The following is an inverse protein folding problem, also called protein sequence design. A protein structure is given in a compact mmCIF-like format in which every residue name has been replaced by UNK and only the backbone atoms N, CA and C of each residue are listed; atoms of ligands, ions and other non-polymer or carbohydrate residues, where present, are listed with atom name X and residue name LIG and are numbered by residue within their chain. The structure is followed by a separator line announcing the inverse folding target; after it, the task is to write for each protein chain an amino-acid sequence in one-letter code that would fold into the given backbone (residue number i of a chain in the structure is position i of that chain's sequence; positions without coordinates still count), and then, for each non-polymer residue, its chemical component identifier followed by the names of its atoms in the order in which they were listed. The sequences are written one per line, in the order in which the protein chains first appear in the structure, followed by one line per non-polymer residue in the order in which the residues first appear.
data_IF_381658356739
#
_entry.id   IF_381658356739
#
_cell.length_a   1.000
_cell.length_b   1.000
_cell.length_c   1.000
_cell.angle_alpha   90.00
_cell.angle_beta   90.00
_cell.angle_gamma   90.00
#
_symmetry.space_group_name_H-M   'P 1'
#
loop_
_entity.id
_entity.type
_entity.pdbx_description
1 polymer ?
#
# COMPACT_ATOMS: atom_id res chain seq x y z
N UNK A 1 44.41 -25.72 64.00
CA UNK A 1 43.03 -26.01 64.82
C UNK A 1 42.64 -25.24 66.35
N UNK A 2 42.08 -24.10 66.61
CA UNK A 2 42.07 -23.72 67.91
C UNK A 2 41.66 -25.09 68.68
N UNK A 3 42.32 -25.13 69.74
CA UNK A 3 41.50 -26.08 71.01
C UNK A 3 40.10 -25.96 71.26
N UNK A 4 39.24 -26.64 71.71
CA UNK A 4 37.94 -26.68 72.18
C UNK A 4 37.87 -25.55 73.49
N UNK A 5 39.26 -25.75 74.44
CA UNK A 5 39.53 -25.04 75.74
C UNK A 5 40.27 -23.90 75.27
N UNK A 6 40.66 -23.41 74.04
CA UNK A 6 41.11 -21.89 73.68
C UNK A 6 39.78 -20.84 73.08
N UNK A 7 38.74 -22.07 72.71
CA UNK A 7 37.08 -21.04 71.87
C UNK A 7 36.79 -20.93 73.25
N UNK A 8 36.71 -21.53 74.16
CA UNK A 8 35.85 -21.20 75.61
C UNK A 8 36.49 -20.57 76.32
N UNK A 9 37.64 -20.22 76.36
CA UNK A 9 38.26 -18.75 77.12
C UNK A 9 38.13 -17.83 76.47
N UNK A 10 37.82 -17.74 75.07
CA UNK A 10 37.80 -16.73 74.28
C UNK A 10 36.21 -16.19 74.83
N UNK A 11 35.23 -17.20 74.84
CA UNK A 11 33.90 -16.64 74.87
C UNK A 11 33.62 -16.19 76.27
N UNK A 12 33.89 -16.52 77.10
CA UNK A 12 34.28 -16.41 78.43
C UNK A 12 34.38 -15.05 78.70
N UNK A 13 36.09 -14.59 78.03
CA UNK A 13 36.26 -12.86 77.59
C UNK A 13 35.46 -11.94 77.23
N UNK A 14 34.79 -12.53 76.41
CA UNK A 14 33.92 -12.32 75.48
C UNK A 14 32.79 -11.35 76.44
N UNK A 15 32.24 -13.02 76.90
CA UNK A 15 30.58 -12.94 77.37
C UNK A 15 30.85 -11.79 78.88
N UNK A 16 32.15 -11.82 79.31
CA UNK A 16 32.44 -10.96 80.42
C UNK A 16 32.51 -9.72 80.39
N UNK A 17 33.42 -9.32 78.93
CA UNK A 17 33.61 -7.95 78.45
C UNK A 17 31.94 -7.18 77.92
N UNK A 18 31.30 -7.79 77.48
CA UNK A 18 30.36 -7.20 76.85
C UNK A 18 29.11 -7.05 77.93
N UNK A 19 29.32 -7.69 78.91
CA UNK A 19 28.17 -7.90 79.84
C UNK A 19 28.69 -6.33 81.11
N UNK A 20 30.11 -5.81 80.94
CA UNK A 20 30.13 -4.55 81.47
C UNK A 20 29.97 -3.27 80.90
N UNK A 21 29.81 -3.62 79.62
CA UNK A 21 29.88 -2.73 78.29
C UNK A 21 28.83 -1.21 78.72
N UNK A 22 28.74 -0.42 78.99
CA UNK A 22 28.14 1.03 79.03
C UNK A 22 28.43 2.00 77.82
N UNK A 23 27.42 1.74 76.62
CA UNK A 23 28.17 3.06 75.69
C UNK A 23 27.72 4.32 75.79
N UNK A 24 27.02 4.80 77.03
CA UNK A 24 26.37 5.70 77.53
C UNK A 24 27.86 6.47 78.70
N UNK A 25 28.11 7.83 78.17
CA UNK A 25 29.60 8.70 78.78
C UNK A 25 28.60 9.42 80.17
N UNK A 26 27.66 8.78 81.01
CA UNK A 26 27.02 9.28 81.79
C UNK A 26 28.03 8.89 83.43
N UNK A 27 28.17 10.47 83.55
CA UNK A 27 28.92 10.27 85.15
C UNK A 27 27.71 10.93 86.30
N UNK A 28 27.04 9.49 86.46
CA UNK A 28 25.78 9.32 87.50
C UNK A 28 25.98 7.98 88.62
N UNK A 29 25.55 8.77 90.06
CA UNK A 29 26.44 7.73 91.15
C UNK A 29 25.57 6.68 91.39
N UNK A 30 24.20 6.99 90.69
CA UNK A 30 22.92 6.44 90.68
C UNK A 30 22.68 4.83 89.57
N UNK A 31 22.36 4.11 90.58
CA UNK A 31 22.23 2.89 89.89
C UNK A 31 21.48 2.12 89.66
N UNK A 32 20.36 2.77 89.44
CA UNK A 32 19.03 2.51 88.63
C UNK A 32 19.69 3.33 87.19
N UNK A 33 20.26 4.50 87.14
CA UNK A 33 20.66 5.30 86.05
C UNK A 33 21.29 4.74 85.21
N UNK A 34 22.70 4.23 85.87
CA UNK A 34 23.53 3.16 85.22
C UNK A 34 22.97 1.29 84.73
N UNK A 35 22.22 0.89 85.74
CA UNK A 35 21.21 -0.22 85.25
C UNK A 35 20.54 -0.20 83.99
N UNK A 36 19.39 0.71 83.61
CA UNK A 36 19.11 1.23 82.44
C UNK A 36 19.98 1.86 81.09
N UNK A 37 20.70 2.26 81.57
CA UNK A 37 22.13 2.62 80.48
C UNK A 37 22.89 1.02 79.97
N UNK A 38 22.99 0.35 80.96
CA UNK A 38 23.91 -0.99 80.55
C UNK A 38 22.51 -2.12 79.60
N UNK A 39 21.48 -1.83 80.05
CA UNK A 39 20.57 -2.50 79.53
C UNK A 39 19.94 -1.61 77.92
N UNK A 40 20.22 -0.43 78.26
CA UNK A 40 19.59 0.35 76.45
C UNK A 40 20.85 -0.37 75.73
N UNK A 41 22.16 0.03 76.17
CA UNK A 41 23.50 -0.89 75.55
C UNK A 41 23.19 -2.07 75.09
N UNK A 42 23.13 -2.68 75.94
CA UNK A 42 22.67 -4.25 75.11
C UNK A 42 21.54 -4.40 74.29
N UNK A 43 20.86 -3.69 74.47
CA UNK A 43 19.72 -3.54 73.14
C UNK A 43 19.86 -3.01 72.07
N UNK A 44 20.30 -1.86 72.09
CA UNK A 44 21.31 -1.29 70.76
C UNK A 44 22.09 -2.80 70.26
N UNK A 45 22.89 -2.81 70.75
CA UNK A 45 24.05 -3.82 70.20
C UNK A 45 23.48 -5.20 69.67
N UNK A 46 22.27 -5.35 70.48
CA UNK A 46 21.61 -6.63 69.57
C UNK A 46 20.79 -6.13 68.51
N UNK A 47 19.97 -4.89 68.76
CA UNK A 47 19.36 -4.54 67.39
C UNK A 47 20.72 -4.53 66.27
N UNK A 48 21.40 -3.37 66.34
CA UNK A 48 22.66 -3.20 65.50
C UNK A 48 23.23 -4.51 64.74
N UNK A 49 23.18 -5.80 65.58
CA UNK A 49 23.85 -7.14 65.44
C UNK A 49 22.46 -7.94 64.45
N UNK A 50 21.35 -7.53 64.65
CA UNK A 50 20.29 -8.02 64.24
C UNK A 50 20.17 -6.95 62.94
N UNK A 51 19.99 -5.87 62.66
CA UNK A 51 20.12 -5.32 61.08
C UNK A 51 21.06 -5.71 60.78
N UNK A 52 22.36 -5.73 60.73
CA UNK A 52 23.79 -5.99 60.25
C UNK A 52 23.46 -7.65 59.55
N UNK A 53 23.00 -8.71 60.55
CA UNK A 53 22.26 -9.79 60.02
C UNK A 53 21.40 -9.60 58.64
N UNK A 54 20.45 -8.87 58.85
CA UNK A 54 19.28 -8.79 57.87
C UNK A 54 19.71 -7.96 56.61
N UNK A 55 20.36 -7.47 56.64
CA UNK A 55 21.74 -6.94 55.54
C UNK A 55 22.23 -8.02 54.74
N UNK A 56 22.75 -8.53 55.78
CA UNK A 56 23.77 -9.96 55.34
C UNK A 56 23.26 -10.59 54.04
N UNK A 57 22.30 -11.09 54.95
CA UNK A 57 21.01 -12.01 54.28
C UNK A 57 20.13 -11.24 53.14
N UNK A 58 20.06 -10.18 53.23
CA UNK A 58 19.32 -9.31 51.92
C UNK A 58 20.27 -9.68 51.08
N UNK A 59 21.38 -9.11 51.13
CA UNK A 59 22.60 -8.83 50.00
C UNK A 59 22.71 -10.27 49.22
N UNK A 60 22.95 -11.54 50.61
CA UNK A 60 23.35 -12.82 50.04
C UNK A 60 22.16 -13.81 49.33
N UNK A 61 21.14 -13.01 48.84
CA UNK A 61 19.52 -13.70 48.77
C UNK A 61 19.35 -12.78 47.92
N UNK A 62 19.97 -11.77 47.58
CA UNK A 62 19.95 -10.54 45.87
C UNK A 62 19.80 -12.09 44.38
N UNK A 63 18.85 -12.10 44.17
CA UNK A 63 19.10 -13.09 43.03
C UNK A 63 20.06 -12.37 41.75
N UNK A 64 21.18 -12.78 41.75
CA UNK A 64 21.94 -12.03 40.77
C UNK A 64 21.96 -12.97 39.32
N UNK A 65 21.31 -12.45 38.24
CA UNK A 65 20.90 -12.80 37.03
C UNK A 65 22.32 -13.12 35.97
N UNK A 66 22.91 -14.25 35.65
CA UNK A 66 23.59 -14.69 34.79
C UNK A 66 23.45 -14.71 33.39
N UNK A 67 24.17 -13.81 32.37
CA UNK A 67 23.91 -13.66 31.41
C UNK A 67 24.42 -14.89 30.38
N UNK A 68 24.01 -15.90 29.99
CA UNK A 68 24.60 -16.80 29.09
C UNK A 68 24.35 -16.71 27.86
N UNK A 69 26.08 -16.71 26.93
CA UNK A 69 26.29 -16.64 25.75
C UNK A 69 25.83 -17.82 25.02
N UNK A 70 24.86 -18.54 24.25
CA UNK A 70 24.52 -19.24 23.34
C UNK A 70 25.49 -18.98 21.80
N UNK A 71 26.04 -19.37 21.47
CA UNK A 71 26.83 -19.10 19.58
C UNK A 71 25.75 -19.65 18.65
N UNK A 72 25.14 -18.23 17.67
CA UNK A 72 24.40 -19.15 16.55
C UNK A 72 23.46 -20.56 17.22
N UNK A 73 22.43 -20.21 17.70
CA UNK A 73 21.47 -21.18 17.98
C UNK A 73 20.81 -21.63 17.29
N UNK A 74 20.07 -22.94 16.52
CA UNK A 74 18.98 -24.22 16.10
C UNK A 74 18.18 -22.68 16.04
N UNK A 75 17.15 -22.53 15.06
CA UNK A 75 15.73 -22.09 15.45
C UNK A 75 14.82 -22.78 16.45
N UNK A 76 15.09 -24.37 16.00
CA UNK A 76 14.38 -25.13 17.31
C UNK A 76 15.14 -24.67 18.89
N UNK A 77 16.32 -24.87 18.92
CA UNK A 77 16.86 -24.34 20.31
C UNK A 77 16.40 -22.79 20.52
N UNK A 78 16.02 -21.93 19.85
CA UNK A 78 15.51 -20.86 20.24
C UNK A 78 14.29 -20.90 20.45
N UNK A 79 13.11 -21.36 20.43
CA UNK A 79 11.63 -21.62 20.41
C UNK A 79 11.84 -22.52 21.78
N UNK A 80 12.64 -23.23 22.36
CA UNK A 80 12.59 -24.20 23.11
C UNK A 80 13.84 -23.26 24.40
N UNK A 81 14.16 -22.09 24.18
CA UNK A 81 15.26 -21.45 25.70
C UNK A 81 14.27 -19.86 25.91
N UNK A 82 13.44 -19.63 24.49
CA UNK A 82 12.70 -18.66 24.47
C UNK A 82 11.35 -18.41 25.66
N UNK A 83 11.00 -19.78 25.98
CA UNK A 83 9.87 -20.33 26.80
C UNK A 83 10.31 -20.09 28.20
N UNK A 84 11.56 -20.27 28.26
CA UNK A 84 12.11 -20.32 29.84
C UNK A 84 12.93 -19.07 30.60
N UNK A 85 13.70 -18.45 29.46
CA UNK A 85 14.04 -17.37 29.54
C UNK A 85 14.01 -16.29 29.00
N UNK A 86 14.32 -15.07 28.72
CA UNK A 86 14.33 -13.71 27.91
C UNK A 86 15.25 -13.91 27.20
N UNK A 87 14.97 -13.85 25.84
CA UNK A 87 16.45 -13.55 24.80
C UNK A 87 16.38 -12.54 24.03
N UNK A 88 18.00 -12.28 23.87
CA UNK A 88 18.06 -11.27 23.14
C UNK A 88 19.07 -12.01 21.89
N UNK A 89 18.51 -12.27 20.38
CA UNK A 89 18.97 -12.75 19.74
C UNK A 89 19.38 -11.40 18.79
N UNK A 90 20.86 -10.43 18.83
CA UNK A 90 21.16 -9.49 17.44
C UNK A 90 21.18 -10.30 16.29
N UNK A 91 20.75 -9.59 15.55
CA UNK A 91 20.72 -10.32 14.14
C UNK A 91 22.46 -9.98 13.56
N UNK A 92 22.63 -10.98 12.40
CA UNK A 92 24.23 -10.38 12.16
C UNK A 92 24.04 -9.55 11.18
N UNK A 93 22.81 -9.47 9.70
CA UNK A 93 22.55 -8.60 9.25
C UNK A 93 20.68 -8.03 9.67
N UNK A 94 21.10 -6.46 9.82
CA UNK A 94 20.06 -5.32 10.61
C UNK A 94 19.24 -5.54 9.43
N UNK A 95 19.89 -5.46 7.75
CA UNK A 95 18.86 -5.27 6.82
C UNK A 95 18.78 -6.44 6.33
N UNK A 96 17.69 -6.68 5.49
CA UNK A 96 17.32 -7.61 4.52
C UNK A 96 16.06 -7.15 3.32
N UNK A 97 16.59 -7.22 2.35
CA UNK A 97 15.48 -6.58 1.19
C UNK A 97 14.01 -7.89 0.97
N UNK A 98 12.91 -6.79 0.91
CA UNK A 98 11.61 -7.86 1.09
C UNK A 98 11.95 -8.58 0.18
N UNK A 99 12.30 -8.70 -1.11
CA UNK A 99 12.45 -9.55 -2.02
C UNK A 99 13.03 -11.08 -1.84
N UNK A 100 14.03 -11.05 -0.63
CA UNK A 100 14.79 -12.30 0.15
C UNK A 100 13.43 -13.02 0.88
N UNK A 101 12.11 -12.77 1.06
CA UNK A 101 11.47 -13.45 1.77
C UNK A 101 9.96 -13.04 1.18
N UNK A 102 9.69 -12.74 0.75
CA UNK A 102 8.19 -12.21 0.20
C UNK A 102 7.95 -11.64 -1.46
N UNK A 103 7.09 -11.90 -1.81
CA UNK A 103 6.55 -12.28 -3.20
C UNK A 103 5.60 -11.68 -3.54
N UNK A 104 4.81 -10.71 -4.39
CA UNK A 104 4.02 -10.05 -5.02
C UNK A 104 4.02 -10.30 -6.80
N UNK A 105 2.71 -11.46 -6.81
CA UNK A 105 2.46 -11.89 -8.14
C UNK A 105 1.48 -10.91 -8.79
N UNK A 106 1.24 -9.72 -9.24
CA UNK A 106 0.20 -9.11 -9.88
C UNK A 106 -0.36 -9.99 -11.47
N UNK A 107 -2.14 -10.03 -11.41
CA UNK A 107 -3.07 -10.59 -12.25
C UNK A 107 -2.79 -9.30 -12.80
N UNK A 108 -3.15 -9.36 -13.85
CA UNK A 108 -3.98 -8.19 -14.79
C UNK A 108 -4.99 -8.43 -15.06
N UNK A 109 -6.15 -7.17 -15.30
CA UNK A 109 -7.42 -7.52 -16.26
C UNK A 109 -7.73 -7.95 -17.24
N UNK A 110 -8.18 -8.88 -17.11
CA UNK A 110 -8.52 -9.59 -18.63
C UNK A 110 -8.16 -8.61 -20.00
N UNK A 111 -9.18 -7.38 -19.89
CA UNK A 111 -9.70 -6.31 -20.92
C UNK A 111 -7.99 -5.91 -21.64
N UNK A 112 -7.10 -5.39 -20.43
CA UNK A 112 -5.49 -4.87 -20.30
C UNK A 112 -4.60 -6.72 -21.13
N UNK A 113 -5.15 -7.71 -21.34
CA UNK A 113 -4.37 -8.71 -21.84
C UNK A 113 -4.74 -8.54 -23.03
N UNK A 114 -6.31 -8.55 -23.32
CA UNK A 114 -7.12 -8.68 -24.15
C UNK A 114 -6.63 -8.26 -25.83
N UNK A 115 -6.94 -8.84 -26.76
CA UNK A 115 -6.72 -8.30 -28.37
C UNK A 115 -7.37 -6.73 -28.22
N UNK A 116 -8.05 -6.32 -27.76
CA UNK A 116 -9.15 -5.21 -27.80
C UNK A 116 -7.59 -3.86 -27.55
N UNK A 117 -6.38 -3.98 -26.81
CA UNK A 117 -5.11 -3.12 -26.88
C UNK A 117 -4.07 -3.62 -27.29
N UNK A 118 -4.35 -4.40 -28.83
CA UNK A 118 -3.09 -4.74 -29.27
C UNK A 118 -3.22 -3.27 -30.61
N UNK A 119 -1.69 -3.37 -30.99
CA UNK A 119 -1.66 -2.69 -32.22
C UNK A 119 -2.18 -3.12 -33.40
N UNK A 120 -3.03 -3.92 -33.34
CA UNK A 120 -3.85 -4.77 -34.65
C UNK A 120 -4.97 -4.47 -34.89
N UNK A 121 -5.67 -4.75 -33.50
CA UNK A 121 -7.12 -3.96 -33.27
C UNK A 121 -6.91 -2.12 -33.63
N UNK A 122 -5.97 -1.48 -33.05
CA UNK A 122 -5.89 -0.32 -33.16
C UNK A 122 -5.99 0.17 -34.90
N UNK A 123 -4.87 -0.60 -35.33
CA UNK A 123 -5.14 -0.33 -36.63
C UNK A 123 -5.86 -0.67 -37.71
N UNK A 124 -6.90 -1.84 -37.26
CA UNK A 124 -8.21 -2.10 -37.76
C UNK A 124 -8.73 -0.93 -37.40
N UNK A 125 -9.75 -0.60 -36.66
CA UNK A 125 -10.24 0.76 -36.02
C UNK A 125 -9.62 1.78 -36.72
N UNK A 126 -8.71 1.85 -36.73
CA UNK A 126 -8.18 3.30 -37.75
C UNK A 126 -8.50 3.04 -39.43
N UNK A 127 -8.34 2.05 -39.94
CA UNK A 127 -8.80 1.72 -41.60
C UNK A 127 -10.47 1.64 -41.25
N UNK A 128 -11.46 1.14 -40.35
CA UNK A 128 -12.74 1.42 -40.18
C UNK A 128 -12.73 2.99 -40.26
N UNK A 129 -11.38 3.71 -39.55
CA UNK A 129 -12.35 5.48 -39.38
C UNK A 129 -11.84 5.94 -40.78
N UNK A 130 -10.94 5.67 -41.54
CA UNK A 130 -10.47 6.34 -42.88
C UNK A 130 -11.78 5.89 -44.33
N UNK A 131 -12.48 4.75 -43.42
CA UNK A 131 -13.34 3.95 -44.60
C UNK A 131 -14.59 5.54 -44.36
N UNK A 132 -14.93 5.82 -43.20
CA UNK A 132 -16.22 5.99 -42.36
C UNK A 132 -16.35 7.52 -42.86
N UNK A 133 -14.79 8.26 -42.79
CA UNK A 133 -15.20 9.55 -42.60
C UNK A 133 -15.96 10.44 -43.20
N UNK A 134 -16.60 10.54 -44.62
CA UNK A 134 -17.39 11.59 -45.19
C UNK A 134 -18.70 10.48 -44.82
N UNK A 135 -18.96 9.51 -44.01
CA UNK A 135 -20.73 8.98 -44.09
C UNK A 135 -20.73 8.27 -42.85
N UNK A 136 -20.27 8.86 -41.65
CA UNK A 136 -20.31 8.55 -40.04
C UNK A 136 -21.02 9.57 -39.59
N UNK A 137 -21.74 9.39 -38.86
CA UNK A 137 -22.13 10.53 -37.59
C UNK A 137 -20.44 11.05 -36.68
N UNK A 138 -21.53 12.00 -35.92
CA UNK A 138 -20.02 12.16 -34.95
C UNK A 138 -20.26 11.08 -33.57
N UNK A 139 -21.45 10.30 -33.47
CA UNK A 139 -21.45 9.41 -32.72
C UNK A 139 -21.06 7.79 -33.26
N UNK A 140 -20.29 7.57 -34.35
CA UNK A 140 -20.21 6.30 -34.91
C UNK A 140 -19.19 6.21 -34.30
N UNK A 141 -19.36 4.95 -34.03
CA UNK A 141 -18.03 3.89 -33.17
C UNK A 141 -17.30 3.89 -34.04
N UNK A 142 -17.06 4.34 -35.42
CA UNK A 142 -15.95 3.90 -36.42
C UNK A 142 -14.98 5.25 -36.29
N UNK A 143 -15.85 6.33 -35.98
CA UNK A 143 -15.30 7.45 -35.68
C UNK A 143 -14.40 7.85 -34.35
N UNK A 144 -15.05 7.22 -33.63
CA UNK A 144 -14.28 7.38 -31.63
C UNK A 144 -13.93 6.51 -31.16
N UNK A 145 -13.96 5.22 -31.95
CA UNK A 145 -13.58 3.86 -31.65
C UNK A 145 -11.80 3.73 -31.35
N UNK A 146 -11.29 3.97 -32.60
CA UNK A 146 -9.67 4.32 -32.79
C UNK A 146 -8.92 4.69 -31.32
N UNK A 147 -9.62 5.95 -31.30
CA UNK A 147 -9.00 6.87 -30.26
C UNK A 147 -9.41 6.41 -28.58
N UNK A 148 -10.46 5.92 -28.65
CA UNK A 148 -11.08 5.40 -26.77
C UNK A 148 -10.14 4.04 -26.86
N UNK A 149 -10.05 3.23 -28.14
CA UNK A 149 -9.38 1.62 -27.90
C UNK A 149 -7.71 2.32 -27.56
N UNK A 150 -7.14 3.32 -27.86
CA UNK A 150 -5.60 4.37 -28.01
C UNK A 150 -5.60 4.53 -26.85
N UNK A 151 -6.80 5.08 -26.06
CA UNK A 151 -6.59 5.60 -24.69
C UNK A 151 -7.05 4.38 -23.69
N UNK A 152 -7.81 3.20 -23.82
CA UNK A 152 -7.42 2.18 -23.29
C UNK A 152 -6.24 1.72 -22.90
N UNK A 153 -5.84 1.43 -24.30
CA UNK A 153 -4.42 0.90 -24.11
C UNK A 153 -3.47 1.64 -23.05
N UNK A 154 -3.38 2.71 -23.43
CA UNK A 154 -2.83 3.71 -22.84
C UNK A 154 -2.84 3.52 -21.07
N UNK A 155 -3.90 3.49 -21.07
CA UNK A 155 -4.57 3.27 -19.70
C UNK A 155 -3.89 2.04 -18.46
N UNK A 156 -4.12 1.09 -19.74
CA UNK A 156 -3.42 -0.25 -19.10
C UNK A 156 -1.90 -0.40 -19.00
N UNK A 157 -1.56 0.29 -19.88
CA UNK A 157 0.05 0.13 -19.92
C UNK A 157 0.09 1.12 -18.52
N UNK A 158 -0.34 2.35 -18.25
CA UNK A 158 -0.07 3.25 -16.97
C UNK A 158 -0.46 2.22 -15.63
N UNK A 159 -1.26 1.70 -15.87
CA UNK A 159 -1.27 0.69 -14.58
C UNK A 159 -0.53 -0.65 -14.30
N UNK A 160 0.16 -1.47 -15.53
CA UNK A 160 1.03 -1.84 -15.49
C UNK A 160 2.21 -1.29 -15.13
N UNK A 161 2.71 0.02 -15.64
CA UNK A 161 3.81 1.02 -14.69
C UNK A 161 3.71 0.99 -13.62
N UNK A 162 2.76 1.39 -13.20
CA UNK A 162 2.58 1.77 -11.65
C UNK A 162 2.64 0.40 -10.97
N UNK A 163 1.94 -0.43 -11.22
CA UNK A 163 1.83 -2.13 -10.47
C UNK A 163 3.43 -1.90 -11.14
N UNK A 164 4.56 -2.00 -11.88
CA UNK A 164 5.30 -2.78 -11.57
C UNK A 164 6.41 -1.66 -11.15
N UNK A 165 6.52 -0.10 -10.60
CA UNK A 165 7.07 0.78 -10.34
C UNK A 165 6.74 0.55 -8.36
N UNK A 166 5.73 0.04 -8.40
CA UNK A 166 5.12 -0.17 -6.67
C UNK A 166 5.60 -1.38 -6.42
N UNK A 167 6.09 -2.54 -7.22
CA UNK A 167 6.64 -4.20 -7.39
C UNK A 167 8.17 -3.19 -6.88
N UNK A 168 8.88 -2.69 -7.75
CA UNK A 168 9.92 -2.42 -7.63
C UNK A 168 10.53 -1.84 -6.09
N UNK A 169 9.67 -1.04 -5.78
CA UNK A 169 10.13 -0.11 -4.72
C UNK A 169 9.68 -0.75 -3.09
N UNK A 170 8.50 -2.15 -3.70
CA UNK A 170 8.39 -3.29 -2.82
C UNK A 170 10.08 -4.17 -2.14
N UNK A 171 10.16 -4.47 -3.35
CA UNK A 171 11.19 -5.52 -3.43
C UNK A 171 12.65 -4.55 -2.97
N UNK A 172 12.92 -3.51 -3.17
CA UNK A 172 13.78 -3.04 -3.06
C UNK A 172 13.98 -1.88 -1.61
N UNK A 173 12.90 -2.56 -0.56
CA UNK A 173 12.48 -1.81 0.82
C UNK A 173 13.25 -2.75 1.93
N UNK A 174 13.86 -2.05 2.55
CA UNK A 174 14.80 -2.64 3.50
C UNK A 174 13.98 -3.04 4.77
N UNK A 175 13.67 -4.53 5.28
CA UNK A 175 13.10 -4.56 5.96
C UNK A 175 14.62 -4.84 7.02
N UNK A 176 14.38 -4.00 8.42
CA UNK A 176 15.27 -3.21 9.51
C UNK A 176 15.17 -4.12 10.67
N UNK A 177 16.26 -4.42 11.43
CA UNK A 177 15.97 -4.97 12.42
C UNK A 177 17.12 -5.70 13.13
N UNK A 178 17.21 -5.05 14.56
CA UNK A 178 18.44 -5.70 15.21
C UNK A 178 18.59 -6.52 16.14
N UNK A 179 17.24 -7.03 16.78
CA UNK A 179 17.03 -8.65 17.17
C UNK A 179 16.38 -9.06 16.71
N UNK A 180 16.62 -10.34 16.64
CA UNK A 180 15.21 -11.38 16.37
C UNK A 180 13.93 -11.33 16.83
N UNK A 181 13.20 -10.82 15.69
CA UNK A 181 11.05 -10.98 16.23
C UNK A 181 11.11 -12.47 16.62
N UNK A 182 9.68 -12.30 16.45
CA UNK A 182 9.01 -13.36 16.64
C UNK A 182 7.75 -13.95 15.38
N UNK A 183 7.56 -14.54 15.26
CA UNK A 183 7.21 -14.98 14.06
C UNK A 183 5.60 -14.28 14.04
N UNK A 184 5.11 -14.18 15.01
CA UNK A 184 3.71 -13.50 14.93
C UNK A 184 4.05 -11.95 14.70
N UNK A 185 5.38 -11.60 15.25
CA UNK A 185 5.36 -9.91 14.79
C UNK A 185 5.89 -10.07 13.71
N UNK A 186 6.69 -10.73 13.32
CA UNK A 186 7.11 -10.74 11.23
C UNK A 186 6.23 -10.96 10.46
N UNK A 187 4.93 -12.14 10.81
CA UNK A 187 3.55 -12.03 9.99
C UNK A 187 2.85 -10.70 9.96
N UNK A 188 2.81 -10.19 10.96
CA UNK A 188 2.15 -8.91 10.92
C UNK A 188 2.61 -7.06 9.89
N UNK A 189 4.08 -7.61 10.68
CA UNK A 189 4.65 -6.35 9.65
C UNK A 189 5.08 -6.49 8.09
N UNK A 190 5.35 -7.75 8.06
CA UNK A 190 4.89 -8.04 6.78
C UNK A 190 3.48 -8.37 5.65
N UNK A 191 2.83 -8.43 6.64
CA UNK A 191 1.11 -8.09 6.38
C UNK A 191 0.75 -6.77 6.74
N UNK A 192 1.26 -6.08 7.12
CA UNK A 192 1.01 -4.28 7.13
C UNK A 192 1.46 -3.59 5.87
N UNK A 193 2.87 -4.42 5.40
CA UNK A 193 3.42 -3.76 4.01
C UNK A 193 2.94 -3.94 2.87
N UNK A 194 2.76 -5.28 2.54
CA UNK A 194 1.73 -5.89 1.56
C UNK A 194 0.42 -5.27 1.66
N UNK A 195 -0.77 -4.92 2.51
CA UNK A 195 -1.72 -3.85 2.46
C UNK A 195 -1.22 -3.08 2.19
N UNK A 196 -0.40 -2.07 3.03
CA UNK A 196 0.10 -0.91 1.90
C UNK A 196 0.13 -0.90 0.89
N UNK A 197 0.71 -1.74 0.59
CA UNK A 197 1.17 -1.56 -1.25
C UNK A 197 -0.38 -2.18 -2.09
N UNK A 198 -0.84 -3.11 -1.66
CA UNK A 198 -2.48 -3.55 -2.38
C UNK A 198 -3.25 -1.98 -2.37
N UNK A 199 -3.52 -1.17 -1.19
CA UNK A 199 -3.84 0.21 -1.01
C UNK A 199 -3.49 0.69 -1.86
N UNK A 200 -2.25 1.48 -1.94
CA UNK A 200 -1.91 2.58 -2.63
C UNK A 200 -1.18 3.32 -4.00
N UNK A 201 -0.88 1.38 -4.37
CA UNK A 201 -0.98 1.26 -5.88
C UNK A 201 -2.07 1.76 -6.97
N UNK A 202 -3.10 1.55 -6.45
CA UNK A 202 -4.58 1.35 -6.95
C UNK A 202 -4.89 2.72 -6.74
N UNK A 203 -4.70 3.28 -5.78
CA UNK A 203 -4.68 4.92 -5.32
C UNK A 203 -3.68 5.82 -6.35
N UNK A 204 -2.57 5.44 -6.22
CA UNK A 204 -1.73 6.00 -7.03
C UNK A 204 -1.58 6.12 -8.75
N UNK A 205 -2.15 5.15 -9.32
CA UNK A 205 -2.94 5.11 -10.47
C UNK A 205 -4.27 5.99 -10.71
N UNK A 206 -5.09 6.03 -9.75
CA UNK A 206 -6.06 7.04 -9.80
C UNK A 206 -5.54 8.67 -9.42
N UNK A 207 -5.21 8.62 -8.76
CA UNK A 207 -3.82 10.21 -8.79
C UNK A 207 -3.84 10.37 -9.83
N UNK A 208 -3.33 9.73 -11.21
CA UNK A 208 -2.85 9.67 -11.99
C UNK A 208 -3.66 10.01 -13.22
N UNK A 209 -4.65 9.32 -13.15
CA UNK A 209 -6.20 9.15 -13.96
C UNK A 209 -6.97 10.29 -13.69
N UNK A 210 -6.90 10.72 -12.70
CA UNK A 210 -8.07 12.28 -12.36
C UNK A 210 -6.99 13.32 -12.41
N UNK A 211 -5.74 13.63 -12.41
CA UNK A 211 -5.06 14.35 -13.11
C UNK A 211 -4.84 14.67 -14.73
N UNK A 212 -4.96 13.59 -15.02
CA UNK A 212 -5.33 13.25 -16.95
C UNK A 212 -6.93 13.62 -17.13
N UNK A 213 -7.53 13.46 -16.50
CA UNK A 213 -8.98 14.03 -16.50
C UNK A 213 -9.48 15.56 -16.16
N UNK A 214 -8.71 16.01 -14.92
CA UNK A 214 -8.87 17.09 -15.04
C UNK A 214 -8.09 17.86 -15.72
N UNK A 215 -7.37 17.75 -16.71
CA UNK A 215 -6.31 18.32 -17.20
C UNK A 215 -6.89 18.47 -19.14
N UNK A 216 -7.61 17.20 -19.48
CA UNK A 216 -8.29 17.25 -20.47
C UNK A 216 -9.25 18.14 -20.41
N UNK A 217 -10.02 18.19 -19.30
CA UNK A 217 -11.32 19.13 -19.14
C UNK A 217 -11.45 20.30 -19.38
N UNK A 218 -10.16 20.57 -18.27
CA UNK A 218 -9.72 21.92 -18.44
C UNK A 218 -8.79 22.93 -19.72
N UNK A 219 -8.01 21.96 -20.26
CA UNK A 219 -7.42 22.81 -21.17
C UNK A 219 -7.15 23.28 -22.38
N UNK A 220 -8.44 22.76 -22.86
CA UNK A 220 -8.86 22.48 -24.04
C UNK A 220 -7.57 21.25 -25.41
N UNK A 221 -7.46 20.42 -24.49
CA UNK A 221 -6.55 19.58 -24.80
C UNK A 221 -7.44 18.50 -26.17
N UNK A 222 -7.39 18.89 -27.43
CA UNK A 222 -8.41 17.84 -28.22
C UNK A 222 -7.93 16.58 -28.56
N UNK A 223 -8.70 16.23 -27.10
CA UNK A 223 -8.82 14.39 -27.08
C UNK A 223 -9.12 14.12 -29.04
N UNK A 224 -8.83 13.23 -29.80
CA UNK A 224 -8.55 13.16 -30.81
C UNK A 224 -10.24 13.15 -31.49
N UNK A 225 -10.71 13.07 -30.87
CA UNK A 225 -12.61 13.45 -30.68
C UNK A 225 -13.13 14.86 -31.23
N UNK A 226 -12.04 15.91 -31.22
CA UNK A 226 -11.90 17.44 -32.02
C UNK A 226 -11.71 17.40 -33.00
N UNK A 227 -11.19 15.98 -33.47
CA UNK A 227 -11.36 16.12 -35.13
C UNK A 227 -12.71 15.75 -35.79
N UNK A 228 -13.59 16.06 -34.81
CA UNK A 228 -14.79 15.74 -35.42
C UNK A 228 -15.59 17.92 -35.31
N UNK A 229 -14.24 18.39 -35.00
CA UNK A 229 -14.42 19.92 -35.42
C UNK A 229 -13.57 20.16 -36.46
N UNK A 230 -13.56 19.47 -36.91
CA UNK A 230 -12.76 20.18 -38.38
C UNK A 230 -13.21 19.48 -39.74
N UNK A 231 -14.50 19.48 -39.66
CA UNK A 231 -14.82 19.61 -41.32
C UNK A 231 -14.03 20.84 -42.09
N UNK A 232 -13.95 20.32 -43.28
CA UNK A 232 -13.28 21.34 -44.53
C UNK A 232 -14.50 21.73 -44.94
N UNK A 233 -15.28 22.91 -44.36
CA UNK A 233 -16.04 23.14 -44.60
C UNK A 233 -15.90 23.94 -45.74
N UNK A 234 -16.36 23.77 -47.15
CA UNK A 234 -16.37 24.55 -48.37
C UNK A 234 -17.02 25.66 -48.32
N UNK A 235 -16.40 26.82 -47.02
CA UNK A 235 -17.28 28.54 -47.00
C UNK A 235 -16.66 28.81 -48.35
N UNK A 236 -18.43 28.96 -49.18
CA UNK A 236 -18.24 29.69 -49.81
C UNK A 236 -18.30 31.52 -49.16
N UNK A 237 -17.13 32.21 -49.22
CA UNK A 237 -16.81 33.20 -48.94
C UNK A 237 -16.69 33.79 -50.38
N UNK A 238 -17.41 34.81 -50.65
CA UNK A 238 -17.53 35.53 -52.28
C UNK A 238 -16.12 35.53 -52.77
N UNK A 239 -15.89 34.83 -53.88
CA UNK A 239 -15.08 34.80 -54.92
C UNK A 239 -13.51 34.54 -54.65
N UNK A 240 -13.17 34.34 -54.02
CA UNK A 240 -11.72 33.26 -53.76
C UNK A 240 -11.43 32.63 -53.04
N UNK A 241 -10.95 31.19 -53.84
CA UNK A 241 -11.40 30.08 -53.21
C UNK A 241 -9.72 29.61 -52.32
N UNK A 242 -10.15 30.02 -50.98
CA UNK A 242 -8.63 29.67 -49.91
C UNK A 242 -9.28 28.89 -49.40
N UNK A 243 -8.89 27.45 -49.18
CA UNK A 243 -8.56 26.17 -48.49
C UNK A 243 -8.38 26.67 -46.96
N UNK A 244 -9.30 26.82 -46.17
CA UNK A 244 -8.72 27.44 -44.90
C UNK A 244 -9.59 26.36 -43.54
N UNK A 245 -8.64 25.34 -42.86
CA UNK A 245 -8.74 25.24 -41.58
C UNK A 245 -9.61 25.97 -40.69
N UNK A 246 -10.65 26.13 -40.69
CA UNK A 246 -11.63 27.11 -39.69
C UNK A 246 -12.16 26.23 -38.44
N UNK A 247 -11.53 26.29 -37.28
CA UNK A 247 -11.83 25.54 -36.23
C UNK A 247 -13.65 25.47 -35.88
N UNK A 248 -14.54 24.32 -35.89
CA UNK A 248 -15.65 24.98 -35.83
C UNK A 248 -15.58 25.19 -34.18
N UNK A 249 -16.15 26.11 -33.75
CA UNK A 249 -17.02 26.22 -32.09
C UNK A 249 -17.89 25.67 -32.34
N UNK A 250 -17.95 24.47 -31.72
CA UNK A 250 -19.64 23.53 -30.99
C UNK A 250 -19.80 22.85 -31.76
N UNK A 251 -19.30 21.53 -32.35
CA UNK A 251 -19.74 20.15 -32.53
C UNK A 251 -20.96 20.17 -31.58
N UNK A 252 -22.36 20.44 -32.38
CA UNK A 252 -23.13 20.08 -31.57
C UNK A 252 -23.48 18.27 -31.58
N UNK A 253 -23.80 17.63 -30.65
CA UNK A 253 -23.54 16.19 -30.59
C UNK A 253 -25.39 16.18 -30.42
N UNK A 254 -25.70 15.17 -31.30
CA UNK A 254 -27.34 15.18 -31.30
C UNK A 254 -27.03 13.53 -30.68
N UNK A 255 -28.03 13.22 -29.67
CA UNK A 255 -27.65 11.86 -28.96
C UNK A 255 -29.11 11.13 -29.77
N UNK A 256 -29.00 9.87 -29.53
CA UNK A 256 -30.37 8.94 -29.65
C UNK A 256 -31.58 9.00 -28.88
N UNK A 257 -31.03 10.10 -27.60
CA UNK A 257 -32.50 10.16 -27.26
C UNK A 257 -33.10 11.38 -27.15
N UNK A 258 -32.04 12.10 -28.68
CA UNK A 258 -32.72 13.64 -29.05
C UNK A 258 -31.68 14.87 -28.03
N UNK A 259 -31.40 14.60 -26.84
CA UNK A 259 -30.54 15.22 -26.32
C UNK A 259 -29.28 16.55 -27.68
N UNK A 260 -29.23 17.43 -27.28
CA UNK A 260 -28.23 18.38 -28.23
C UNK A 260 -27.44 18.81 -27.21
N UNK A 261 -25.92 18.46 -27.37
CA UNK A 261 -24.84 19.06 -26.41
C UNK A 261 -23.78 19.42 -27.19
N UNK A 262 -23.52 20.49 -26.67
CA UNK A 262 -22.19 21.31 -27.30
C UNK A 262 -20.81 21.39 -26.31
N UNK A 263 -20.26 20.73 -27.02
CA UNK A 263 -18.37 20.17 -26.20
C UNK A 263 -17.76 21.89 -25.61
N UNK A 264 -18.23 23.10 -26.21
CA UNK A 264 -17.84 24.15 -25.97
C UNK A 264 -18.22 25.20 -24.69
N UNK A 265 -19.06 24.87 -24.18
CA UNK A 265 -20.41 25.26 -23.24
C UNK A 265 -21.05 24.00 -22.03
N UNK A 266 -20.42 22.88 -21.85
CA UNK A 266 -21.47 21.21 -21.58
C UNK A 266 -19.96 20.88 -20.72
N UNK A 267 -20.38 20.69 -19.53
CA UNK A 267 -19.50 19.71 -18.76
C UNK A 267 -19.48 18.79 -19.00
N UNK A 268 -18.31 17.41 -18.66
CA UNK A 268 -17.97 16.12 -18.92
C UNK A 268 -18.71 15.11 -18.89
N UNK A 269 -19.74 15.25 -17.80
CA UNK A 269 -20.87 14.67 -16.93
C UNK A 269 -22.12 14.58 -17.84
N UNK A 270 -22.28 16.17 -18.22
CA UNK A 270 -24.16 16.23 -19.19
C UNK A 270 -23.56 15.94 -20.89
N UNK A 271 -22.58 15.54 -21.25
CA UNK A 271 -22.16 15.85 -22.82
C UNK A 271 -21.85 14.13 -22.83
N UNK A 272 -23.06 12.77 -22.79
CA UNK A 272 -22.14 11.63 -23.07
C UNK A 272 -23.30 10.95 -23.53
N UNK A 273 -23.12 10.32 -24.53
CA UNK A 273 -24.39 9.32 -24.72
C UNK A 273 -24.41 7.96 -25.17
N UNK A 274 -25.01 7.28 -25.72
CA UNK A 274 -24.45 5.76 -26.57
C UNK A 274 -23.99 5.58 -27.70
N UNK A 275 -22.95 4.99 -28.11
CA UNK A 275 -22.19 5.24 -29.35
C UNK A 275 -23.15 4.35 -30.65
N UNK A 276 -22.84 4.34 -31.85
CA UNK A 276 -23.46 3.94 -32.78
C UNK A 276 -22.83 2.69 -33.72
N UNK A 277 -23.27 2.16 -34.48
CA UNK A 277 -22.55 1.09 -35.37
C UNK A 277 -23.50 0.52 -36.23
N UNK A 278 -23.48 0.93 -37.74
CA UNK A 278 -24.51 0.82 -38.97
C UNK A 278 -26.00 1.52 -38.20
N UNK A 279 -26.16 2.87 -37.56
CA UNK A 279 -27.15 3.78 -37.40
C UNK A 279 -27.94 2.67 -36.51
N UNK A 280 -27.45 1.30 -35.58
CA UNK A 280 -27.87 1.07 -34.39
C UNK A 280 -27.17 1.47 -33.09
N UNK A 281 -27.98 1.26 -31.90
CA UNK A 281 -26.93 1.63 -30.96
C UNK A 281 -26.22 0.42 -30.53
N UNK A 282 -24.95 0.88 -29.85
CA UNK A 282 -23.71 -0.05 -29.68
C UNK A 282 -23.88 -0.85 -27.82
N UNK A 283 -24.41 -1.25 -27.73
CA UNK A 283 -24.48 -1.75 -26.33
C UNK A 283 -23.28 -1.53 -25.13
N UNK A 284 -23.32 -1.12 -24.52
CA UNK A 284 -22.29 -0.96 -23.20
C UNK A 284 -21.18 0.02 -23.63
N UNK A 285 -21.33 0.60 -24.91
CA UNK A 285 -20.05 1.76 -25.00
C UNK A 285 -20.83 3.24 -25.65
N UNK A 286 -20.30 4.14 -24.64
CA UNK A 286 -20.52 5.60 -24.30
C UNK A 286 -20.10 6.54 -25.31
N UNK A 287 -20.29 7.53 -25.97
CA UNK A 287 -19.36 8.87 -26.28
C UNK A 287 -19.96 10.24 -26.09
N UNK A 288 -19.07 10.98 -26.32
CA UNK A 288 -19.41 12.37 -25.50
C UNK A 288 -18.23 13.40 -25.95
N UNK A 289 -18.06 14.66 -25.45
CA UNK A 289 -17.06 15.64 -25.82
C UNK A 289 -15.98 15.14 -25.32
N UNK A 290 -15.88 14.28 -24.32
CA UNK A 290 -15.01 13.62 -22.86
C UNK A 290 -14.76 12.53 -23.48
N UNK A 291 -13.61 12.12 -24.09
CA UNK A 291 -13.18 10.58 -24.44
C UNK A 291 -13.18 9.67 -23.41
N UNK A 292 -12.10 10.37 -22.31
CA UNK A 292 -11.70 9.51 -21.05
C UNK A 292 -13.01 9.34 -20.25
N UNK A 293 -13.96 10.45 -20.11
CA UNK A 293 -15.09 9.92 -19.24
C UNK A 293 -15.99 8.66 -20.29
N UNK A 294 -16.55 9.17 -21.16
CA UNK A 294 -17.32 8.77 -22.00
C UNK A 294 -16.83 6.55 -22.10
N UNK A 295 -15.14 6.53 -22.00
CA UNK A 295 -14.88 5.54 -22.09
C UNK A 295 -14.95 5.02 -20.85
N UNK A 296 -14.02 5.50 -19.98
CA UNK A 296 -14.37 5.42 -17.97
C UNK A 296 -16.29 4.69 -17.88
N UNK A 297 -17.38 5.14 -18.09
CA UNK A 297 -18.22 5.04 -18.19
C UNK A 297 -19.28 3.59 -19.26
N UNK A 298 -17.98 3.45 -19.97
CA UNK A 298 -18.32 2.17 -20.74
C UNK A 298 -18.71 1.05 -20.20
N UNK A 299 -19.44 -0.14 -20.74
CA UNK A 299 -19.02 -1.22 -19.76
C UNK A 299 -18.74 -2.19 -21.33
N UNK A 300 -18.17 -1.66 -22.52
CA UNK A 300 -18.29 -2.85 -23.63
C UNK A 300 -18.64 -4.05 -23.95
N UNK A 301 -20.02 -4.06 -23.41
CA UNK A 301 -21.14 -5.26 -23.85
C UNK A 301 -20.94 -5.61 -25.18
N UNK A 302 -20.58 -4.96 -26.05
CA UNK A 302 -20.82 -4.85 -27.42
C UNK A 302 -19.45 -5.95 -27.91
N UNK A 303 -18.81 -5.80 -27.33
CA UNK A 303 -17.41 -7.17 -27.03
C UNK A 303 -17.12 -8.31 -26.66
N UNK A 304 -18.44 -8.80 -26.11
CA UNK A 304 -18.63 -10.06 -25.93
C UNK A 304 -19.39 -10.66 -26.76
N UNK A 305 -20.12 -10.17 -28.00
CA UNK A 305 -20.82 -10.79 -29.16
C UNK A 305 -19.64 -11.22 -30.72
N UNK A 306 -19.69 -12.14 -30.34
CA UNK A 306 -18.80 -12.95 -31.65
C UNK A 306 -19.51 -12.30 -32.74
N UNK A 307 -20.83 -11.73 -32.96
CA UNK A 307 -21.12 -11.36 -34.03
C UNK A 307 -21.14 -9.65 -34.52
N UNK A 308 -20.83 -9.19 -33.44
CA UNK A 308 -20.59 -7.65 -33.86
C UNK A 308 -18.76 -7.76 -34.04
N UNK A 309 -18.08 -8.40 -33.45
CA UNK A 309 -16.54 -8.66 -33.62
C UNK A 309 -16.13 -9.14 -34.97
N UNK A 310 -16.58 -9.87 -35.44
CA UNK A 310 -16.73 -10.46 -36.60
C UNK A 310 -17.19 -9.50 -37.66
N UNK A 311 -18.38 -8.53 -37.48
CA UNK A 311 -18.65 -7.75 -38.54
C UNK A 311 -17.19 -6.38 -38.55
N UNK A 312 -16.87 -6.19 -37.30
CA UNK A 312 -15.77 -5.08 -37.58
C UNK A 312 -14.78 -6.02 -38.21
N UNK A 313 -14.21 -7.22 -38.41
CA UNK A 313 -13.66 -8.29 -38.56
C UNK A 313 -13.11 -7.98 -40.19
N UNK A 314 -11.74 -8.37 -40.40
CA UNK A 314 -11.96 -8.69 -42.05
C UNK A 314 -11.22 -10.34 -42.13
N UNK A 315 -11.17 -10.66 -43.53
CA UNK A 315 -10.94 -11.86 -43.71
C UNK A 315 -9.60 -12.88 -43.26
N UNK A 316 -8.83 -11.88 -42.39
CA UNK A 316 -7.43 -11.96 -42.51
C UNK A 316 -6.73 -12.83 -40.77
N UNK A 317 -7.66 -12.47 -40.06
CA UNK A 317 -7.43 -12.48 -38.61
C UNK A 317 -8.79 -12.62 -37.92
N UNK A 318 -9.21 -13.45 -36.80
CA UNK A 318 -9.78 -13.35 -35.50
C UNK A 318 -9.77 -12.83 -34.71
N UNK A 319 -10.26 -11.90 -33.80
CA UNK A 319 -10.40 -10.61 -32.53
C UNK A 319 -10.52 -12.14 -31.80
N UNK A 320 -10.57 -12.41 -30.52
CA UNK A 320 -11.63 -12.85 -29.25
C UNK A 320 -11.68 -11.99 -28.76
N UNK A 321 -13.21 -12.80 -28.51
CA UNK A 321 -14.38 -11.65 -27.27
C UNK A 321 -13.83 -11.47 -26.05
N UNK A 322 -14.86 -10.52 -25.96
CA UNK A 322 -14.13 -10.64 -23.97
C UNK A 322 -14.76 -11.89 -23.56
N UNK A 323 -14.95 -11.89 -22.08
CA UNK A 323 -15.85 -12.51 -21.43
C UNK A 323 -17.19 -12.21 -20.83
N UNK A 324 -17.67 -12.71 -20.64
CA UNK A 324 -19.51 -11.74 -20.31
C UNK A 324 -19.50 -11.61 -18.91
N UNK A 325 -18.87 -12.00 -17.86
CA UNK A 325 -18.53 -11.36 -16.24
C UNK A 325 -17.80 -10.82 -16.25
N UNK A 326 -17.12 -9.37 -17.20
CA UNK A 326 -16.39 -8.46 -17.11
C UNK A 326 -17.08 -7.28 -17.77
N UNK A 327 -17.96 -7.54 -19.01
CA UNK A 327 -17.84 -6.57 -20.02
C UNK A 327 -19.02 -5.86 -19.37
N UNK A 328 -19.75 -6.00 -18.29
CA UNK A 328 -20.86 -5.51 -17.68
C UNK A 328 -20.67 -4.58 -16.62
N UNK A 329 -19.19 -4.48 -16.30
CA UNK A 329 -18.50 -3.56 -14.95
C UNK A 329 -18.33 -2.17 -16.03
N UNK A 330 -18.36 -1.19 -15.59
CA UNK A 330 -17.72 0.31 -16.10
C UNK A 330 -16.42 0.00 -15.86
N UNK A 331 -15.64 0.65 -17.16
CA UNK A 331 -13.98 0.31 -17.22
C UNK A 331 -13.48 1.09 -16.27
N UNK A 332 -13.88 2.40 -15.54
CA UNK A 332 -13.65 2.68 -14.68
C UNK A 332 -13.24 1.34 -12.66
N UNK A 333 -14.64 0.99 -12.92
CA UNK A 333 -14.21 -0.23 -11.69
C UNK A 333 -13.11 -1.21 -12.10
N UNK A 334 -12.79 -1.69 -13.24
CA UNK A 334 -12.05 -2.08 -14.06
C UNK A 334 -10.62 -2.32 -13.72
N UNK A 335 -10.76 -1.11 -13.84
CA UNK A 335 -9.23 -0.27 -14.17
C UNK A 335 -8.77 0.12 -12.40
N UNK A 336 -9.24 0.24 -11.55
CA UNK A 336 -9.42 0.44 -10.08
C UNK A 336 -9.05 -0.87 -9.01
N UNK A 337 -9.15 -1.96 -9.75
CA UNK A 337 -9.18 -3.35 -9.06
C UNK A 337 -7.55 -4.03 -9.46
#
# INVERSE_FOLDING_TARGET
MPSKEDLRRLFNFLKSHLYRLNLFNTVSEDEIIIQNERRSTRLYLVLLVTSMIIFLVYYSVALYTEDGFIPSPSLDEYYRIQKEASLQCPCTNITLKYEVFAEIVPTYHQLCESDFVSDEWINRLFHLYEQSWNNSTPIDFRRIGVFQFQTLRSLCQLAGDTINRGLQSFNYTDFVQSLLVSPDIFEVQIDSFINEFIEETPKTFLRAFNFMQDTTAQSLFMTGASITSVRPVRQYLSETIGQGLVPYPGVNYTFTDNSTCVCSSSTATTCMGLATFDNNVLPGFQTGCYMLNALMNSTLEAFDNETFINKLNNSSRSFQKLNSSNSHSKIEKLLSQ
#
